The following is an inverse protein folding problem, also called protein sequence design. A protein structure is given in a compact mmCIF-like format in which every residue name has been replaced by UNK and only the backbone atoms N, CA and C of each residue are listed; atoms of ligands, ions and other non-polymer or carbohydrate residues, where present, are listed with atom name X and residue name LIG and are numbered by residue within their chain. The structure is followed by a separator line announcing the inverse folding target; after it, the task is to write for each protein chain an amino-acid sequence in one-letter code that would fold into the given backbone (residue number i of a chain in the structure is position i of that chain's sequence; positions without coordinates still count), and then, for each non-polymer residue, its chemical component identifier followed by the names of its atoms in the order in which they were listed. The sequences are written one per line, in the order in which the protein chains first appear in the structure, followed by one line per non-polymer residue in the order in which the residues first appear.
data_IF_418369224888
#
_entry.id   IF_418369224888
#
_cell.length_a   1.000
_cell.length_b   1.000
_cell.length_c   1.000
_cell.angle_alpha   90.00
_cell.angle_beta   90.00
_cell.angle_gamma   90.00
#
_symmetry.space_group_name_H-M   'P 1'
#
loop_
_entity.id
_entity.type
_entity.pdbx_description
1 polymer ?
#
# COMPACT_ATOMS: atom_id res chain seq x y z
N UNK A 1 6.03 23.02 -1.59
CA UNK A 1 5.03 22.61 0.13
C UNK A 1 3.86 22.02 -0.28
N UNK A 2 3.38 21.12 0.28
CA UNK A 2 2.41 20.12 0.09
C UNK A 2 1.03 20.45 0.78
N UNK A 3 -0.04 20.29 0.85
CA UNK A 3 -1.48 20.55 1.64
C UNK A 3 -1.96 19.54 1.92
N UNK A 4 -2.22 19.50 2.69
CA UNK A 4 -3.10 18.60 3.51
C UNK A 4 -4.37 18.13 3.20
N UNK A 5 -4.94 17.51 2.60
CA UNK A 5 -6.30 17.03 1.72
C UNK A 5 -7.34 16.43 2.74
N UNK A 6 -7.01 16.43 4.25
CA UNK A 6 -7.93 16.15 4.97
C UNK A 6 -8.38 17.74 5.70
N UNK A 7 -7.06 18.73 6.49
CA UNK A 7 -7.09 19.78 7.11
C UNK A 7 -7.35 20.47 6.25
N UNK A 8 -7.30 20.90 4.96
CA UNK A 8 -6.35 21.91 4.39
C UNK A 8 -5.01 22.53 4.83
N UNK A 9 -4.68 22.50 5.43
CA UNK A 9 -3.69 23.07 6.11
C UNK A 9 -2.12 22.66 5.26
N UNK A 10 -1.29 23.96 5.38
CA UNK A 10 0.30 23.77 4.58
C UNK A 10 1.07 22.82 5.31
N UNK A 11 2.08 22.09 4.71
CA UNK A 11 3.40 21.98 5.36
C UNK A 11 4.13 22.85 5.35
N UNK A 12 5.13 23.08 6.65
CA UNK A 12 6.46 24.00 6.63
C UNK A 12 7.53 23.34 5.39
N UNK A 13 8.43 23.74 5.30
CA UNK A 13 9.77 23.28 4.22
C UNK A 13 10.20 21.87 5.01
N UNK A 14 10.77 21.20 4.56
CA UNK A 14 11.35 19.77 5.36
C UNK A 14 10.62 19.14 6.20
N UNK A 15 8.80 19.12 6.18
CA UNK A 15 7.86 18.18 6.71
C UNK A 15 7.45 17.57 5.62
N UNK A 16 7.84 15.99 5.83
CA UNK A 16 7.29 14.82 4.54
C UNK A 16 5.82 14.79 4.54
N UNK A 17 5.40 15.09 3.99
CA UNK A 17 3.70 14.53 3.76
C UNK A 17 3.42 12.84 3.87
N UNK A 18 2.39 12.68 4.88
CA UNK A 18 1.96 11.32 4.76
C UNK A 18 1.23 10.29 4.19
N UNK A 19 1.32 9.43 3.26
CA UNK A 19 0.30 9.31 2.44
C UNK A 19 -0.67 8.25 3.03
N UNK A 20 -1.97 8.47 3.27
CA UNK A 20 -3.48 7.88 3.89
C UNK A 20 -4.47 7.21 3.37
N UNK A 21 -4.38 6.16 3.28
CA UNK A 21 -5.42 5.66 2.62
C UNK A 21 -6.53 5.74 2.91
N UNK A 22 -7.80 5.74 2.49
CA UNK A 22 -8.91 6.09 2.49
C UNK A 22 -10.18 5.10 1.81
N UNK A 23 -9.63 4.30 0.82
CA UNK A 23 -10.93 3.58 0.54
C UNK A 23 -9.88 2.68 0.03
N UNK A 24 -10.36 0.89 0.16
CA UNK A 24 -9.59 -0.15 -0.41
C UNK A 24 -11.11 -1.02 -0.86
N UNK A 25 -10.53 -2.05 -1.76
CA UNK A 25 -11.45 -2.88 -2.34
C UNK A 25 -11.07 -4.41 -2.43
N UNK A 26 -11.78 -5.16 -2.00
CA UNK A 26 -11.43 -6.59 -1.66
C UNK A 26 -11.12 -7.24 -3.13
N UNK A 27 -10.05 -8.00 -3.38
CA UNK A 27 -9.18 -8.62 -4.54
C UNK A 27 -8.76 -10.00 -4.54
N UNK A 28 -8.96 -10.68 -5.67
CA UNK A 28 -8.54 -11.96 -5.24
C UNK A 28 -7.19 -11.92 -6.46
N UNK A 29 -6.43 -12.29 -6.22
CA UNK A 29 -5.21 -12.46 -6.99
C UNK A 29 -5.11 -13.90 -7.49
N UNK A 30 -4.92 -14.07 -8.38
CA UNK A 30 -4.90 -15.55 -9.31
C UNK A 30 -3.51 -16.02 -8.67
N UNK A 31 -3.39 -17.39 -9.34
CA UNK A 31 -1.99 -18.13 -9.10
C UNK A 31 -1.00 -17.47 -10.51
N UNK A 32 0.20 -17.12 -10.04
CA UNK A 32 1.23 -16.16 -11.04
C UNK A 32 2.62 -17.58 -11.18
N UNK A 33 3.16 -18.24 -12.00
CA UNK A 33 4.00 -19.15 -12.49
C UNK A 33 5.28 -18.05 -11.98
N UNK A 34 6.26 -18.88 -11.31
CA UNK A 34 7.90 -18.41 -11.48
C UNK A 34 7.95 -17.17 -11.40
N UNK A 35 7.28 -16.25 -10.84
CA UNK A 35 7.25 -14.73 -10.21
C UNK A 35 8.03 -14.82 -8.85
N UNK A 36 8.10 -15.92 -7.32
CA UNK A 36 9.05 -15.14 -6.47
C UNK A 36 10.67 -15.80 -6.63
N UNK A 37 11.43 -14.78 -6.60
CA UNK A 37 12.81 -16.29 -6.29
C UNK A 37 12.71 -16.92 -4.91
N UNK A 38 13.35 -18.06 -5.43
CA UNK A 38 13.61 -19.17 -3.76
C UNK A 38 14.32 -18.06 -2.55
N UNK A 39 13.08 -18.68 -1.29
CA UNK A 39 13.73 -18.10 -0.91
C UNK A 39 15.12 -18.40 0.37
N UNK A 40 15.95 -19.61 0.02
CA UNK A 40 16.93 -19.97 0.09
C UNK A 40 18.37 -18.94 -0.91
N UNK A 41 17.71 -18.29 -1.83
CA UNK A 41 18.48 -17.09 -2.24
C UNK A 41 19.69 -18.31 -3.00
N UNK A 42 19.50 -17.75 -4.38
CA UNK A 42 20.61 -18.31 -5.55
C UNK A 42 21.01 -19.60 -6.15
N UNK A 43 19.80 -20.58 -5.58
CA UNK A 43 19.87 -21.46 -6.42
C UNK A 43 19.50 -21.31 -7.59
N UNK A 44 20.21 -21.76 -8.75
CA UNK A 44 20.66 -21.35 -10.20
C UNK A 44 20.25 -22.43 -10.48
N UNK A 45 18.95 -22.73 -11.14
CA UNK A 45 19.00 -23.99 -12.54
C UNK A 45 19.24 -23.08 -13.93
N UNK A 46 20.27 -24.76 -14.72
CA UNK A 46 20.91 -23.69 -15.86
C UNK A 46 20.94 -22.09 -15.94
N UNK A 47 21.69 -21.41 -14.60
CA UNK A 47 22.47 -20.04 -14.60
C UNK A 47 21.35 -19.40 -14.47
N UNK A 48 19.91 -19.85 -14.40
CA UNK A 48 18.64 -19.30 -14.06
C UNK A 48 18.36 -18.91 -12.79
N UNK A 49 18.01 -18.00 -12.30
CA UNK A 49 17.40 -17.80 -10.79
C UNK A 49 16.07 -18.79 -10.75
N UNK A 50 16.37 -19.95 -9.58
CA UNK A 50 15.27 -20.30 -9.24
C UNK A 50 13.82 -19.39 -8.76
N UNK A 51 12.72 -19.26 -9.48
CA UNK A 51 11.47 -19.04 -9.33
C UNK A 51 10.74 -20.33 -8.14
N UNK A 52 9.68 -19.64 -7.63
CA UNK A 52 8.55 -20.30 -6.88
C UNK A 52 7.63 -19.73 -7.06
N UNK A 53 6.11 -20.64 -7.91
CA UNK A 53 5.08 -19.77 -7.84
C UNK A 53 3.96 -18.57 -6.77
N UNK A 54 3.29 -17.86 -6.86
CA UNK A 54 3.00 -17.32 -6.12
C UNK A 54 1.38 -17.84 -6.20
N UNK A 55 0.62 -18.18 -5.13
CA UNK A 55 -0.03 -19.25 -5.05
C UNK A 55 -1.37 -18.28 -5.28
N UNK A 56 -1.48 -16.75 -5.16
CA UNK A 56 -1.92 -16.22 -5.24
C UNK A 56 -3.03 -15.90 -4.09
N UNK A 57 -4.22 -15.87 -4.08
CA UNK A 57 -5.13 -15.73 -2.82
C UNK A 57 -6.01 -14.46 -2.35
N UNK A 58 -6.70 -14.09 -1.45
CA UNK A 58 -7.67 -12.74 -0.97
C UNK A 58 -6.67 -11.52 -0.53
N UNK A 59 -7.10 -10.92 -1.07
CA UNK A 59 -6.16 -9.26 -0.36
C UNK A 59 -7.39 -8.23 -0.66
N UNK A 60 -6.09 -7.02 -0.28
CA UNK A 60 -6.99 -5.78 -0.44
C UNK A 60 -6.15 -4.75 -1.27
N UNK A 61 -6.41 -4.14 -2.30
CA UNK A 61 -5.74 -3.22 -2.76
C UNK A 61 -6.81 -1.83 -2.83
N UNK A 62 -5.53 -0.88 -1.79
CA UNK A 62 -5.65 0.91 -1.97
C UNK A 62 -6.36 0.88 -3.31
N UNK A 63 -7.41 1.61 -3.22
CA UNK A 63 -7.94 2.52 -4.50
C UNK A 63 -8.17 3.98 -4.50
N UNK A 64 -8.09 4.51 -2.94
CA UNK A 64 -7.66 5.75 -2.98
C UNK A 64 -6.93 6.19 -1.83
N UNK A 65 -5.94 7.15 -1.98
CA UNK A 65 -5.09 7.39 -1.17
C UNK A 65 -5.41 8.98 -0.90
N UNK A 66 -5.23 9.78 0.22
CA UNK A 66 -4.42 10.94 0.65
C UNK A 66 -3.58 11.85 1.03
N UNK A 67 -2.84 12.97 0.74
CA UNK A 67 -2.33 13.49 1.07
C UNK A 67 -2.38 13.84 2.60
N UNK A 68 -2.08 13.45 3.51
CA UNK A 68 -2.41 13.91 5.37
C UNK A 68 -1.39 14.41 5.70
N UNK A 69 -1.31 15.17 6.68
CA UNK A 69 -0.43 15.92 7.85
C UNK A 69 -0.28 15.04 9.08
N UNK A 70 0.63 15.12 9.47
CA UNK A 70 1.47 14.06 10.41
C UNK A 70 0.36 13.89 11.59
N UNK A 71 -0.77 15.07 12.07
CA UNK A 71 -1.89 14.99 13.04
C UNK A 71 -2.93 14.41 12.09
N UNK A 72 -3.49 14.72 11.13
CA UNK A 72 -4.51 14.06 10.37
C UNK A 72 -4.07 12.74 10.17
N UNK A 73 -3.05 12.38 10.14
CA UNK A 73 -2.87 10.79 9.83
C UNK A 73 -2.67 9.71 10.95
N UNK A 74 -2.49 10.20 11.77
CA UNK A 74 -2.28 9.80 13.61
C UNK A 74 -4.26 9.81 13.83
N UNK A 75 -4.53 10.37 13.38
CA UNK A 75 -5.94 10.43 13.63
C UNK A 75 -6.85 9.87 12.65
N UNK A 76 -6.25 9.24 11.47
CA UNK A 76 -7.11 8.71 10.72
C UNK A 76 -6.90 7.24 10.74
N UNK A 77 -5.75 6.95 11.26
CA UNK A 77 -4.92 5.64 11.51
C UNK A 77 -5.40 4.83 12.09
N UNK A 78 -6.35 5.98 13.38
CA UNK A 78 -7.60 5.08 14.32
C UNK A 78 -9.10 4.61 13.94
N UNK A 79 -9.65 4.37 12.63
CA UNK A 79 -10.24 4.64 11.84
C UNK A 79 -10.22 3.84 10.93
N UNK A 80 -10.54 2.14 10.96
CA UNK A 80 -11.19 1.27 9.81
C UNK A 80 -12.82 1.53 10.23
N UNK A 81 -13.52 2.39 9.72
CA UNK A 81 -14.58 2.63 9.36
C UNK A 81 -14.88 3.97 8.30
N UNK A 82 -15.46 2.82 7.42
CA UNK A 82 -16.60 3.18 6.42
C UNK A 82 -16.79 4.71 6.15
N UNK A 83 -16.27 5.33 5.48
CA UNK A 83 -16.73 6.29 4.66
C UNK A 83 -17.82 6.43 4.55
N UNK A 84 -18.65 7.84 5.75
CA UNK A 84 -19.93 8.33 5.28
C UNK A 84 -19.70 9.38 4.32
N UNK A 85 -20.11 9.10 3.11
CA UNK A 85 -19.84 9.90 2.19
C UNK A 85 -21.49 10.46 1.94
N UNK A 86 -21.22 11.60 1.78
CA UNK A 86 -22.55 12.90 2.24
C UNK A 86 -23.43 12.42 0.95
#
# INVERSE_FOLDING_TARGET
MFKCEVCEGGFGPGVAPVKLTVERRPRTYPLRWDVNPEPKGFRRVEGQLACVDDPGGQGWEIVREVVACRGCAAAGATGAATARVA
#
